data_IF_647040082239
#
_entry.id   IF_647040082239
#
_cell.length_a   1.000
_cell.length_b   1.000
_cell.length_c   1.000
_cell.angle_alpha   90.00
_cell.angle_beta   90.00
_cell.angle_gamma   90.00
#
_symmetry.space_group_name_H-M   'P 1'
#
loop_
_entity.id
_entity.type
_entity.pdbx_description
1 polymer ?
#
# COMPACT_ATOMS: atom_id res chain seq x y z
N UNK A 1 36.41 -48.27 21.93
CA UNK A 1 35.96 -47.47 20.88
C UNK A 1 34.85 -48.24 19.95
N UNK A 2 33.43 -47.85 20.66
CA UNK A 2 31.86 -47.67 19.98
C UNK A 2 31.99 -46.49 19.15
N UNK A 3 31.35 -47.64 18.37
CA UNK A 3 30.60 -46.05 17.44
C UNK A 3 29.36 -45.63 17.36
N UNK A 4 29.24 -44.40 17.07
CA UNK A 4 27.68 -44.01 17.34
C UNK A 4 27.02 -44.18 15.94
N UNK A 5 25.63 -44.79 16.44
CA UNK A 5 24.71 -44.31 15.15
C UNK A 5 24.55 -42.73 14.49
N UNK A 6 25.18 -42.29 13.63
CA UNK A 6 24.25 -40.89 13.19
C UNK A 6 22.92 -40.95 12.83
N UNK A 7 22.03 -40.21 13.40
CA UNK A 7 20.93 -40.29 13.01
C UNK A 7 20.33 -38.77 11.67
N UNK A 8 19.84 -39.44 10.53
CA UNK A 8 19.80 -38.95 9.64
C UNK A 8 18.47 -38.09 9.86
N UNK A 9 17.88 -37.03 10.67
CA UNK A 9 16.84 -36.41 10.78
C UNK A 9 16.88 -35.85 9.78
N UNK A 10 15.68 -36.28 9.24
CA UNK A 10 14.56 -36.08 7.55
C UNK A 10 14.07 -35.10 8.28
N UNK A 11 14.23 -33.59 8.29
CA UNK A 11 13.43 -32.67 8.36
C UNK A 11 12.06 -32.37 7.74
N UNK A 12 11.11 -33.07 7.50
CA UNK A 12 10.00 -33.09 6.64
C UNK A 12 9.67 -31.79 6.49
N UNK A 13 9.44 -31.49 5.05
CA UNK A 13 8.69 -30.61 4.44
C UNK A 13 7.44 -30.28 4.95
N UNK A 14 7.92 -29.26 5.75
CA UNK A 14 6.74 -28.58 5.92
C UNK A 14 5.72 -27.80 5.15
N UNK A 15 4.88 -28.53 4.81
CA UNK A 15 3.62 -28.01 3.91
C UNK A 15 3.04 -26.81 3.99
N UNK A 16 3.07 -25.91 3.56
CA UNK A 16 2.30 -24.89 3.58
C UNK A 16 1.41 -24.66 4.39
N UNK A 17 0.88 -25.31 4.90
CA UNK A 17 -0.26 -25.26 5.53
C UNK A 17 -0.32 -25.19 6.68
N UNK A 18 1.32 -25.13 7.31
CA UNK A 18 1.66 -25.27 9.31
C UNK A 18 1.96 -23.26 9.28
N UNK A 19 1.80 -22.40 8.33
CA UNK A 19 1.31 -20.83 8.50
C UNK A 19 0.34 -20.68 8.13
N UNK A 20 -0.87 -20.53 8.91
CA UNK A 20 -2.41 -20.32 8.58
C UNK A 20 -2.10 -18.81 7.69
N UNK A 21 -2.42 -18.40 6.16
CA UNK A 21 -2.63 -17.76 5.79
C UNK A 21 -4.37 -17.30 6.13
N UNK A 22 -4.52 -16.08 7.55
CA UNK A 22 -5.58 -15.86 8.07
C UNK A 22 -6.01 -14.61 7.95
N UNK A 23 -6.57 -13.59 7.60
CA UNK A 23 -6.97 -11.89 7.63
C UNK A 23 -7.39 -11.95 8.72
N UNK A 24 -7.74 -11.00 8.85
CA UNK A 24 -8.48 -10.20 10.22
C UNK A 24 -10.49 -10.08 9.29
N UNK A 25 -11.29 -10.71 10.23
CA UNK A 25 -12.36 -10.20 9.49
C UNK A 25 -13.04 -9.13 8.82
N UNK A 26 -12.67 -8.33 9.45
CA UNK A 26 -12.75 -6.92 8.32
C UNK A 26 -12.08 -6.99 7.25
N UNK A 27 -11.22 -7.61 6.80
CA UNK A 27 -10.13 -7.36 5.53
C UNK A 27 -11.07 -8.43 4.92
N UNK A 28 -10.96 -9.52 5.25
CA UNK A 28 -11.88 -10.64 4.24
C UNK A 28 -13.09 -10.14 3.64
N UNK A 29 -13.97 -9.60 4.70
CA UNK A 29 -15.14 -8.71 4.44
C UNK A 29 -15.39 -7.98 3.09
N UNK A 30 -13.92 -7.07 3.35
CA UNK A 30 -13.83 -5.51 2.75
C UNK A 30 -13.08 -6.14 1.30
N UNK A 31 -12.49 -7.68 1.24
CA UNK A 31 -11.97 -8.24 -0.33
C UNK A 31 -13.48 -8.24 -1.10
N UNK A 32 -14.15 -9.69 -0.44
CA UNK A 32 -15.27 -10.03 -0.66
C UNK A 32 -16.20 -8.90 -0.97
N UNK A 33 -16.73 -7.98 -0.35
CA UNK A 33 -17.42 -6.65 -0.76
C UNK A 33 -17.04 -6.37 -2.17
N UNK A 34 -15.34 -5.55 -2.36
CA UNK A 34 -14.89 -5.30 -3.65
C UNK A 34 -15.16 -6.44 -4.64
N UNK A 35 -14.79 -7.37 -4.66
CA UNK A 35 -14.56 -8.27 -5.65
C UNK A 35 -15.84 -9.09 -6.25
N UNK A 36 -16.95 -8.72 -5.42
CA UNK A 36 -18.49 -8.84 -5.82
C UNK A 36 -19.21 -8.03 -6.92
N UNK A 37 -18.28 -6.96 -7.36
CA UNK A 37 -18.42 -5.51 -7.85
C UNK A 37 -18.98 -5.88 -9.64
N UNK A 38 -18.28 -7.53 -10.26
CA UNK A 38 -18.18 -7.50 -11.42
C UNK A 38 -20.09 -8.38 -11.60
N UNK A 39 -20.07 -9.41 -9.87
CA UNK A 39 -21.45 -9.73 -10.01
C UNK A 39 -21.13 -11.37 -10.94
N UNK A 40 -22.34 -11.75 -11.45
CA UNK A 40 -22.37 -13.36 -12.90
C UNK A 40 -21.42 -12.83 -13.66
N UNK A 41 -21.80 -11.23 -14.06
CA UNK A 41 -21.24 -11.15 -15.13
C UNK A 41 -19.74 -10.83 -15.83
N UNK A 42 -18.62 -11.40 -14.28
CA UNK A 42 -17.44 -11.43 -14.16
C UNK A 42 -16.82 -10.05 -15.06
N UNK A 43 -15.81 -10.55 -15.33
CA UNK A 43 -14.53 -10.02 -15.94
C UNK A 43 -14.06 -10.70 -17.49
N UNK A 44 -14.42 -9.90 -18.30
CA UNK A 44 -14.35 -10.29 -19.93
C UNK A 44 -12.61 -9.59 -20.33
N UNK A 45 -12.37 -10.57 -20.99
CA UNK A 45 -10.70 -10.28 -21.79
C UNK A 45 -10.90 -8.85 -22.40
N UNK A 46 -11.99 -8.22 -22.84
CA UNK A 46 -11.93 -6.74 -23.66
C UNK A 46 -12.10 -5.80 -22.54
N UNK A 47 -12.60 -5.92 -21.13
CA UNK A 47 -12.97 -5.42 -20.59
C UNK A 47 -11.39 -5.13 -19.63
N UNK A 48 -10.49 -6.31 -19.37
CA UNK A 48 -9.28 -5.87 -18.85
C UNK A 48 -8.01 -5.28 -19.90
N UNK A 49 -8.45 -5.37 -21.32
CA UNK A 49 -7.56 -4.53 -22.22
C UNK A 49 -8.18 -3.23 -22.73
N UNK A 50 -9.63 -2.83 -22.00
CA UNK A 50 -10.38 -1.67 -22.28
C UNK A 50 -8.88 -0.33 -21.25
N UNK A 51 -8.00 -1.04 -20.10
CA UNK A 51 -7.45 0.18 -19.93
C UNK A 51 -6.27 0.62 -20.93
N UNK A 52 -5.88 -0.10 -21.80
CA UNK A 52 -4.70 0.32 -22.69
C UNK A 52 -5.57 1.69 -23.49
N UNK A 53 -6.44 1.70 -23.28
CA UNK A 53 -7.26 3.06 -23.81
C UNK A 53 -7.27 3.94 -23.16
N UNK A 54 -6.68 3.83 -21.96
CA UNK A 54 -6.26 5.10 -21.13
C UNK A 54 -5.25 6.01 -21.97
N UNK A 55 -4.59 5.07 -22.66
CA UNK A 55 -3.38 5.68 -23.31
C UNK A 55 -3.17 5.35 -24.87
N UNK A 56 -4.50 5.86 -25.05
CA UNK A 56 -4.91 5.02 -26.70
C UNK A 56 -4.64 6.23 -27.33
N UNK A 57 -4.03 7.09 -27.32
CA UNK A 57 -3.81 8.88 -28.10
C UNK A 57 -2.73 9.54 -27.42
N UNK A 58 -1.48 9.92 -28.63
CA UNK A 58 -0.30 10.93 -28.48
C UNK A 58 -1.08 11.93 -27.49
N UNK A 59 -2.03 12.49 -27.53
CA UNK A 59 -2.53 14.03 -26.68
C UNK A 59 -2.45 13.03 -24.95
N UNK A 60 -3.25 12.20 -24.88
CA UNK A 60 -3.21 11.62 -23.00
C UNK A 60 -1.23 11.18 -22.77
N UNK A 61 -0.81 10.55 -23.53
CA UNK A 61 0.77 10.52 -23.45
C UNK A 61 1.67 11.77 -22.56
N UNK A 62 0.88 12.99 -23.85
CA UNK A 62 1.95 14.44 -23.77
C UNK A 62 1.09 15.04 -22.73
N UNK A 63 0.27 15.19 -22.32
CA UNK A 63 -0.99 16.01 -21.51
C UNK A 63 -0.62 15.15 -20.17
N UNK A 64 -0.93 14.34 -19.70
CA UNK A 64 -1.55 13.35 -19.13
C UNK A 64 -0.24 12.44 -18.14
N UNK A 65 0.62 12.11 -19.21
CA UNK A 65 1.81 11.22 -18.97
C UNK A 65 1.41 9.38 -18.71
N UNK A 66 0.16 9.11 -18.85
CA UNK A 66 -1.19 7.97 -18.25
C UNK A 66 -0.19 6.64 -18.80
N UNK A 67 1.02 6.89 -19.68
CA UNK A 67 1.63 5.60 -20.21
C UNK A 67 2.63 5.50 -18.53
N UNK A 68 2.46 5.99 -17.37
CA UNK A 68 3.45 6.18 -16.64
C UNK A 68 1.97 5.81 -15.39
N UNK A 69 0.87 5.96 -15.05
CA UNK A 69 0.01 5.24 -14.60
C UNK A 69 -0.12 3.98 -14.45
N UNK A 70 -0.09 3.02 -14.84
CA UNK A 70 -0.50 1.76 -15.41
C UNK A 70 0.56 0.43 -15.83
N UNK A 71 0.33 -0.17 -14.87
CA UNK A 71 1.27 -1.83 -15.48
C UNK A 71 0.07 -2.71 -15.03
N UNK A 72 0.19 -3.61 -16.43
CA UNK A 72 -0.47 -4.66 -16.75
C UNK A 72 0.14 -5.83 -16.38
N UNK A 73 -0.46 -6.96 -15.71
CA UNK A 73 -0.27 -7.97 -14.82
C UNK A 73 -0.85 -9.52 -14.82
N UNK A 74 0.03 -10.12 -15.25
CA UNK A 74 -0.46 -11.49 -15.71
C UNK A 74 -0.38 -12.49 -14.78
N UNK A 75 -0.95 -13.29 -14.36
CA UNK A 75 -0.19 -14.45 -13.65
C UNK A 75 -0.66 -15.48 -14.41
N UNK A 76 -0.01 -16.57 -14.53
CA UNK A 76 0.07 -17.97 -15.21
C UNK A 76 0.17 -19.22 -14.85
N UNK A 77 0.07 -20.29 -14.45
CA UNK A 77 0.00 -21.24 -13.35
C UNK A 77 1.32 -20.73 -12.56
N UNK A 78 1.10 -19.66 -11.45
CA UNK A 78 1.63 -19.37 -10.79
C UNK A 78 3.00 -18.05 -10.83
N UNK A 79 3.14 -18.18 -11.92
CA UNK A 79 4.33 -17.13 -12.91
C UNK A 79 3.52 -16.04 -13.08
N UNK A 80 4.09 -14.68 -12.56
CA UNK A 80 3.94 -13.84 -12.75
C UNK A 80 4.36 -12.89 -14.35
N UNK A 81 3.73 -11.93 -14.55
CA UNK A 81 4.02 -11.52 -16.06
C UNK A 81 3.99 -10.04 -16.20
N UNK A 82 4.33 -9.45 -16.92
CA UNK A 82 4.00 -7.96 -17.18
C UNK A 82 4.09 -7.74 -18.70
N UNK A 83 2.38 -7.33 -18.86
CA UNK A 83 1.91 -7.11 -20.44
C UNK A 83 1.95 -6.01 -21.02
N UNK A 84 2.90 -4.84 -20.00
CA UNK A 84 3.63 -3.74 -20.80
C UNK A 84 4.82 -3.60 -19.66
N UNK A 85 5.18 -2.32 -20.44
CA UNK A 85 6.13 -1.78 -19.16
C UNK A 85 6.01 -0.33 -18.04
N UNK A 86 7.09 0.02 -17.63
CA UNK A 86 6.92 1.94 -17.51
C UNK A 86 7.98 2.29 -17.69
N UNK A 87 7.60 3.44 -18.63
CA UNK A 87 9.31 4.45 -19.00
C UNK A 87 10.12 4.26 -18.28
N UNK A 88 10.83 3.93 -18.82
CA UNK A 88 12.90 4.49 -18.01
C UNK A 88 13.25 5.54 -17.18
N UNK A 89 12.34 6.73 -17.63
CA UNK A 89 12.34 8.28 -17.01
C UNK A 89 11.27 8.40 -16.02
N UNK A 90 10.54 7.41 -15.67
CA UNK A 90 9.85 7.23 -14.89
C UNK A 90 10.31 6.49 -13.58
N UNK A 91 11.07 5.56 -13.87
CA UNK A 91 11.56 4.37 -12.81
C UNK A 91 12.39 5.29 -11.73
N UNK A 92 12.00 4.51 -10.61
CA UNK A 92 12.52 5.50 -9.75
C UNK A 92 11.56 5.21 -8.78
N UNK A 93 10.67 5.79 -8.44
CA UNK A 93 9.31 5.76 -7.69
C UNK A 93 9.03 3.98 -6.60
N UNK A 94 9.50 4.41 -5.25
CA UNK A 94 9.42 3.03 -4.59
C UNK A 94 8.16 2.33 -4.82
N UNK A 95 6.75 3.02 -5.00
CA UNK A 95 5.64 2.87 -4.91
C UNK A 95 5.63 1.69 -5.99
N UNK A 96 5.90 1.24 -6.94
CA UNK A 96 5.58 0.44 -7.86
C UNK A 96 6.66 -0.68 -7.74
N UNK A 97 7.88 -0.62 -7.63
CA UNK A 97 8.81 -1.24 -7.12
C UNK A 97 8.42 -2.88 -6.50
N UNK A 98 8.25 -1.93 -5.01
CA UNK A 98 7.94 -2.53 -4.02
C UNK A 98 6.66 -3.14 -4.41
N UNK A 99 5.38 -3.06 -4.96
CA UNK A 99 4.38 -3.60 -5.08
C UNK A 99 4.88 -5.02 -6.27
N UNK A 100 5.64 -5.03 -7.02
CA UNK A 100 6.57 -5.93 -7.77
C UNK A 100 6.97 -6.88 -6.99
N UNK A 101 7.92 -6.71 -6.04
CA UNK A 101 8.38 -6.38 -4.96
C UNK A 101 7.97 -7.89 -3.95
N UNK A 102 6.75 -7.26 -3.82
CA UNK A 102 5.65 -8.18 -2.60
C UNK A 102 5.08 -9.30 -3.39
N UNK A 103 4.68 -8.56 -4.61
CA UNK A 103 4.14 -9.50 -5.77
C UNK A 103 4.78 -11.12 -5.91
N UNK A 104 5.96 -10.66 -6.80
CA UNK A 104 6.71 -11.92 -6.36
C UNK A 104 6.61 -12.60 -5.87
N UNK A 105 7.13 -11.89 -4.64
CA UNK A 105 7.64 -12.93 -3.49
C UNK A 105 6.02 -13.36 -2.80
N UNK A 106 4.99 -13.43 -2.92
CA UNK A 106 3.42 -14.07 -2.90
C UNK A 106 3.45 -15.44 -3.95
N UNK A 107 4.01 -14.51 -5.36
CA UNK A 107 4.06 -15.81 -6.18
C UNK A 107 4.59 -17.42 -5.57
N UNK A 108 5.73 -16.93 -5.31
CA UNK A 108 6.76 -17.84 -4.31
C UNK A 108 6.65 -18.41 -3.19
N UNK A 109 5.64 -17.75 -2.39
CA UNK A 109 5.11 -18.33 -1.27
C UNK A 109 4.02 -19.06 -0.89
N UNK A 110 3.04 -18.39 -2.10
CA UNK A 110 1.69 -18.86 -2.81
C UNK A 110 1.88 -19.44 -4.09
N UNK A 111 1.40 -20.65 -4.35
CA UNK A 111 0.91 -21.02 -5.93
C UNK A 111 0.06 -20.02 -6.26
N UNK A 112 0.11 -18.62 -6.54
CA UNK A 112 -1.22 -17.61 -7.47
C UNK A 112 -1.69 -18.31 -8.32
N UNK A 113 -3.20 -18.00 -8.03
CA UNK A 113 -4.27 -18.28 -9.22
C UNK A 113 -4.02 -17.68 -10.54
N UNK A 114 -4.43 -18.55 -11.47
CA UNK A 114 -4.89 -17.58 -12.82
C UNK A 114 -5.47 -16.31 -13.04
N UNK A 115 -4.94 -15.41 -13.30
CA UNK A 115 -5.79 -13.89 -12.84
C UNK A 115 -4.87 -12.89 -13.65
N UNK A 116 -5.75 -11.90 -14.24
CA UNK A 116 -5.17 -10.76 -14.73
C UNK A 116 -5.32 -9.88 -14.41
N UNK A 117 -5.05 -8.02 -13.97
CA UNK A 117 -5.07 -7.15 -13.44
C UNK A 117 -4.24 -5.98 -14.00
N UNK A 118 -4.87 -4.84 -13.58
CA UNK A 118 -3.57 -3.57 -13.76
C UNK A 118 -3.39 -2.86 -12.41
N UNK A 119 -2.28 -2.65 -11.82
CA UNK A 119 -1.90 -2.06 -10.86
C UNK A 119 -1.83 -0.67 -11.32
N UNK A 120 -2.24 0.07 -10.57
CA UNK A 120 -2.73 2.09 -10.78
C UNK A 120 -1.41 2.47 -9.57
N UNK A 121 -0.45 3.08 -10.57
CA UNK A 121 0.73 3.47 -9.84
C UNK A 121 1.02 5.25 -9.22
N UNK A 122 -0.24 5.87 -9.67
CA UNK A 122 -0.29 7.08 -9.12
C UNK A 122 -1.05 7.51 -7.41
N UNK A 123 -0.82 8.32 -6.41
CA UNK A 123 -0.90 8.34 -5.65
C UNK A 123 -2.69 8.53 -5.57
N UNK A 124 -3.26 8.86 -6.42
CA UNK A 124 -4.41 9.03 -6.12
C UNK A 124 -5.26 7.84 -7.68
N UNK A 125 -6.40 7.15 -6.72
CA UNK A 125 -6.30 6.24 -7.79
C UNK A 125 -7.43 6.42 -8.84
N UNK A 126 -7.67 6.23 -9.75
CA UNK A 126 -7.63 6.22 -11.26
C UNK A 126 -9.35 7.16 -10.76
N UNK A 127 -9.59 8.28 -11.05
CA UNK A 127 -10.95 9.23 -11.30
C UNK A 127 -12.40 8.35 -11.70
N UNK A 128 -11.78 7.65 -12.70
CA UNK A 128 -12.68 7.30 -13.90
C UNK A 128 -13.18 5.96 -13.75
N UNK A 129 -13.00 5.17 -12.91
CA UNK A 129 -13.03 4.31 -11.79
C UNK A 129 -14.47 4.72 -10.95
N UNK A 130 -15.41 4.78 -11.06
CA UNK A 130 -16.41 5.21 -10.01
C UNK A 130 -17.19 4.35 -9.69
N UNK A 131 -17.50 3.97 -8.69
CA UNK A 131 -18.17 3.19 -7.62
C UNK A 131 -19.36 3.64 -7.22
N UNK A 132 -20.04 3.84 -7.65
CA UNK A 132 -21.80 4.74 -6.78
C UNK A 132 -22.58 3.69 -5.79
N UNK A 133 -23.69 4.46 -5.07
CA UNK A 133 -24.30 3.82 -3.72
C UNK A 133 -25.35 2.62 -4.71
N UNK A 134 -25.72 2.90 -5.34
CA UNK A 134 -26.54 2.25 -6.19
C UNK A 134 -26.05 0.90 -7.15
N UNK A 135 -25.06 0.89 -7.05
CA UNK A 135 -23.95 -0.42 -7.42
C UNK A 135 -23.48 -0.27 -8.96
N UNK A 136 -24.06 0.83 -9.20
CA UNK A 136 -23.43 1.11 -10.57
C UNK A 136 -21.98 1.90 -10.85
N UNK A 137 -21.43 1.40 -11.74
CA UNK A 137 -20.09 1.50 -12.28
C UNK A 137 -19.96 2.10 -13.53
N UNK A 138 -18.53 3.09 -13.25
CA UNK A 138 -17.89 3.70 -14.37
C UNK A 138 -16.67 2.84 -14.93
N UNK A 139 -16.52 3.70 -16.35
CA UNK A 139 -15.29 3.61 -16.69
C UNK A 139 -15.61 3.83 -18.12
N UNK A 140 -14.76 4.92 -19.07
CA UNK A 140 -15.33 5.84 -20.27
C UNK A 140 -14.94 4.96 -20.87
N UNK A 141 -14.08 3.76 -21.52
CA UNK A 141 -13.97 3.00 -22.54
C UNK A 141 -14.68 1.81 -22.31
N UNK A 142 -14.93 1.33 -24.11
CA UNK A 142 -15.77 0.01 -24.20
C UNK A 142 -15.06 -1.18 -23.91
N UNK A 143 -15.72 -2.20 -22.86
CA UNK A 143 -17.00 -2.37 -22.72
C UNK A 143 -17.98 -1.57 -21.91
N UNK A 144 -17.64 -0.77 -21.34
CA UNK A 144 -17.83 0.37 -20.36
C UNK A 144 -18.62 -0.51 -18.89
N UNK A 145 -17.35 -1.56 -18.32
CA UNK A 145 -17.63 -1.81 -16.95
C UNK A 145 -16.38 -1.35 -16.30
N UNK A 146 -16.30 -1.75 -14.81
CA UNK A 146 -14.86 -1.91 -14.31
C UNK A 146 -13.69 -2.81 -14.48
N UNK A 147 -12.93 -1.93 -15.03
CA UNK A 147 -11.67 -3.51 -15.10
C UNK A 147 -11.12 -3.59 -13.60
N UNK A 148 -10.70 -4.33 -13.61
CA UNK A 148 -9.92 -5.31 -12.42
C UNK A 148 -8.51 -4.20 -12.31
N UNK A 149 -8.51 -3.55 -11.40
CA UNK A 149 -7.43 -2.18 -11.22
C UNK A 149 -7.46 -2.25 -9.50
N UNK A 150 -5.79 -2.60 -9.07
CA UNK A 150 -5.10 -2.44 -7.43
C UNK A 150 -4.68 -0.80 -7.79
N UNK A 151 -4.99 -0.52 -6.67
CA UNK A 151 -4.15 0.59 -5.98
C UNK A 151 -3.90 0.32 -4.23
N UNK A 152 -3.40 1.39 -3.71
CA UNK A 152 -2.53 1.35 -2.80
C UNK A 152 -4.23 1.90 -1.50
N UNK A 153 -4.95 3.17 -1.88
CA UNK A 153 -5.74 3.82 -1.40
C UNK A 153 -7.05 3.92 -2.37
N UNK A 154 -7.90 4.39 -1.40
CA UNK A 154 -9.15 4.78 -2.18
C UNK A 154 -10.04 5.22 -1.49
N UNK A 155 -11.33 5.68 -1.96
CA UNK A 155 -12.82 6.39 -1.28
C UNK A 155 -13.70 5.44 -1.28
N UNK A 156 -14.66 4.99 -1.04
CA UNK A 156 -15.77 4.01 -0.89
C UNK A 156 -16.39 4.28 -2.05
N UNK A 157 -16.28 5.59 -2.80
CA UNK A 157 -17.01 5.58 -4.16
C UNK A 157 -15.97 5.52 -5.12
N UNK A 158 -15.16 4.56 -5.27
CA UNK A 158 -14.09 4.15 -6.09
C UNK A 158 -13.99 2.39 -6.38
N UNK A 159 -14.06 2.03 -7.20
CA UNK A 159 -13.94 0.70 -8.04
C UNK A 159 -12.40 -0.02 -7.78
N UNK A 160 -11.64 0.51 -7.74
CA UNK A 160 -10.51 -0.46 -7.27
C UNK A 160 -10.31 -1.25 -6.43
N UNK A 161 -9.56 -2.05 -6.29
CA UNK A 161 -8.96 -3.15 -5.36
C UNK A 161 -8.16 -2.77 -5.16
N UNK A 162 -8.08 -2.63 -3.33
CA UNK A 162 -7.07 -1.94 -2.57
C UNK A 162 -5.67 -3.24 -1.98
N UNK A 163 -4.54 -2.79 -2.58
CA UNK A 163 -3.39 -3.49 -2.38
C UNK A 163 -2.35 -2.33 -0.88
N UNK A 164 -1.62 -3.32 -0.79
CA UNK A 164 -0.43 -2.71 0.44
C UNK A 164 0.19 -1.62 -0.51
N UNK A 165 0.51 -0.48 -0.27
CA UNK A 165 1.43 0.69 -0.47
C UNK A 165 3.01 0.32 -0.04
N UNK A 166 3.15 -1.29 -0.72
CA UNK A 166 4.24 -2.06 -0.80
C UNK A 166 5.62 -1.44 -0.93
N UNK A 167 6.00 -0.04 -1.69
CA UNK A 167 7.15 0.47 -1.48
C UNK A 167 7.37 0.95 -0.45
N UNK A 168 6.31 1.47 0.96
CA UNK A 168 6.31 2.03 1.92
C UNK A 168 6.89 0.88 3.19
N UNK A 169 6.63 -0.37 2.55
CA UNK A 169 6.69 -1.36 3.59
C UNK A 169 7.96 -2.23 3.76
N UNK A 170 8.22 -2.42 2.34
CA UNK A 170 9.63 -2.98 1.93
C UNK A 170 10.92 -1.97 1.51
N UNK A 171 10.89 -0.72 0.87
CA UNK A 171 11.61 -0.27 -0.09
C UNK A 171 12.61 0.77 0.80
N UNK A 172 11.51 1.18 0.93
CA UNK A 172 12.29 3.07 1.79
C UNK A 172 13.11 2.41 3.27
N UNK A 173 14.64 3.29 3.08
CA UNK A 173 15.34 2.77 4.09
C UNK A 173 14.52 3.13 5.52
N UNK A 174 13.44 3.92 6.05
CA UNK A 174 12.13 4.04 7.05
C UNK A 174 11.18 2.77 6.84
N UNK A 175 11.16 2.14 5.90
CA UNK A 175 10.15 1.43 5.82
C UNK A 175 9.90 0.41 6.89
N UNK A 176 8.36 0.09 6.67
CA UNK A 176 7.84 -0.75 8.01
C UNK A 176 8.63 -1.71 8.06
N UNK A 177 9.36 -2.45 7.17
CA UNK A 177 9.85 -3.53 7.59
C UNK A 177 11.49 -3.32 8.49
N UNK A 178 11.83 -2.54 7.85
CA UNK A 178 13.40 -1.67 8.40
C UNK A 178 13.15 -1.18 9.87
N UNK A 179 11.72 -0.73 10.07
CA UNK A 179 11.35 -0.29 11.50
C UNK A 179 10.86 -1.15 11.86
N UNK A 180 10.59 -2.70 11.85
CA UNK A 180 9.97 -3.91 12.61
C UNK A 180 11.02 -4.95 13.51
N UNK A 181 12.10 -5.02 11.93
CA UNK A 181 13.36 -5.73 12.55
C UNK A 181 14.24 -4.24 13.48
N UNK A 182 13.72 -3.70 13.99
CA UNK A 182 15.11 -2.24 14.92
C UNK A 182 13.53 -2.23 16.27
N UNK A 183 12.26 -3.02 16.50
CA UNK A 183 11.65 -2.69 17.37
C UNK A 183 12.33 -2.81 18.86
N UNK A 184 12.77 -3.57 18.95
CA UNK A 184 13.33 -3.88 20.18
C UNK A 184 14.17 -2.88 20.98
N UNK A 185 14.88 -1.94 19.83
CA UNK A 185 15.41 -1.23 20.15
C UNK A 185 14.39 0.57 20.16
N UNK A 186 13.71 0.79 19.22
CA UNK A 186 12.49 1.32 19.21
C UNK A 186 11.55 1.30 20.38
N UNK A 187 12.02 0.48 21.14
CA UNK A 187 11.03 0.05 22.16
C UNK A 187 11.59 0.18 23.47
N UNK A 188 12.96 0.34 23.50
CA UNK A 188 13.75 1.09 24.68
C UNK A 188 13.28 2.20 25.87
N UNK A 189 12.60 3.43 24.81
CA UNK A 189 12.52 4.21 25.74
C UNK A 189 10.75 4.15 26.05
N UNK A 190 10.78 3.98 27.41
CA UNK A 190 9.58 3.81 28.26
C UNK A 190 8.41 4.89 28.31
N UNK A 191 7.44 4.65 28.18
CA UNK A 191 5.91 5.33 28.18
C UNK A 191 6.56 6.98 29.12
N UNK A 192 6.48 6.38 30.30
CA UNK A 192 6.71 7.58 31.26
C UNK A 192 7.62 8.17 30.79
N UNK A 193 9.20 8.29 30.33
CA UNK A 193 9.70 8.88 29.69
C UNK A 193 9.37 9.67 28.56
N UNK A 194 8.88 9.42 27.88
CA UNK A 194 7.82 9.70 26.46
C UNK A 194 7.30 11.24 26.48
N UNK A 195 7.52 12.64 25.93
CA UNK A 195 7.08 13.84 25.89
C UNK A 195 5.75 13.60 25.30
N UNK A 196 5.14 14.28 26.28
CA UNK A 196 3.52 14.18 26.35
C UNK A 196 2.96 15.08 25.84
N UNK A 197 3.58 15.92 24.06
CA UNK A 197 2.97 16.65 23.61
C UNK A 197 2.45 15.91 22.26
N UNK A 198 1.58 16.10 21.71
CA UNK A 198 1.34 15.87 19.73
C UNK A 198 2.63 16.09 19.10
N UNK A 199 2.93 15.52 18.51
CA UNK A 199 4.37 16.05 17.48
C UNK A 199 3.81 15.01 16.11
N UNK A 200 4.20 15.90 15.00
CA UNK A 200 4.44 15.86 13.81
C UNK A 200 4.76 16.61 12.71
N UNK A 201 5.64 15.59 11.64
CA UNK A 201 6.66 16.64 10.46
C UNK A 201 6.07 15.91 9.40
N UNK A 202 5.69 17.04 8.08
CA UNK A 202 5.33 16.49 6.68
C UNK A 202 5.91 17.59 5.67
N UNK A 203 5.93 17.41 4.41
CA UNK A 203 5.53 18.12 3.72
C UNK A 203 4.17 19.31 3.30
N UNK A 204 4.58 20.72 3.25
CA UNK A 204 3.53 21.43 2.94
C UNK A 204 3.17 21.61 1.41
N UNK A 205 2.01 20.50 1.58
CA UNK A 205 0.92 20.62 0.48
C UNK A 205 -0.63 20.16 1.06
N UNK A 206 -1.22 20.39 -0.28
CA UNK A 206 -3.01 19.66 0.40
C UNK A 206 -3.03 18.85 -0.98
N UNK A 207 -4.17 17.91 -0.79
CA UNK A 207 -4.26 17.17 -1.60
C UNK A 207 -5.67 17.50 -1.92
N UNK A 208 -6.45 17.48 -3.21
CA UNK A 208 -7.46 17.66 -3.78
C UNK A 208 -8.91 18.09 -2.91
N UNK A 209 -8.60 16.86 -1.89
CA UNK A 209 -10.20 16.20 -1.68
C UNK A 209 -11.10 17.39 -0.11
N UNK A 210 -9.59 17.70 0.43
CA UNK A 210 -9.78 19.03 1.41
C UNK A 210 -9.94 20.21 0.34
N UNK A 211 -9.10 20.78 -0.80
CA UNK A 211 -9.52 21.85 -1.18
C UNK A 211 -10.56 21.86 -1.68
N UNK A 212 -11.76 20.60 -2.09
CA UNK A 212 -12.69 21.04 -2.58
C UNK A 212 -13.78 20.38 -1.73
N UNK A 213 -13.13 20.67 0.11
CA UNK A 213 -14.33 20.28 0.73
C UNK A 213 -14.94 19.08 0.81
N UNK A 214 -14.43 18.43 0.44
CA UNK A 214 -15.16 17.05 0.12
C UNK A 214 -15.19 16.12 1.64
N UNK A 215 -14.11 16.57 2.44
CA UNK A 215 -14.02 15.83 3.89
C UNK A 215 -15.02 16.73 4.93
N UNK A 216 -15.99 16.38 5.41
CA UNK A 216 -16.41 17.42 6.46
C UNK A 216 -16.75 16.66 7.87
N UNK A 217 -16.35 17.87 8.53
CA UNK A 217 -16.51 17.42 10.42
C UNK A 217 -17.94 16.80 10.74
N UNK A 218 -18.66 17.03 11.42
CA UNK A 218 -19.88 16.70 12.59
C UNK A 218 -20.78 17.52 12.49
N UNK A 219 -20.49 19.30 12.24
CA UNK A 219 -20.92 20.50 12.34
C UNK A 219 -21.06 20.69 10.90
N UNK A 220 -21.01 19.99 9.86
CA UNK A 220 -21.18 20.06 8.47
C UNK A 220 -20.25 20.81 7.70
N UNK A 221 -19.25 21.60 8.88
CA UNK A 221 -18.06 22.69 7.83
C UNK A 221 -17.00 21.69 7.35
N UNK A 222 -16.11 22.30 6.53
CA UNK A 222 -15.03 21.42 5.49
C UNK A 222 -13.95 21.38 6.56
N UNK A 223 -13.20 20.08 6.69
CA UNK A 223 -12.20 19.58 7.13
C UNK A 223 -11.05 20.67 6.53
N UNK A 224 -10.30 21.78 7.13
CA UNK A 224 -9.06 22.72 6.87
C UNK A 224 -8.12 21.64 6.37
N UNK A 225 -7.12 22.68 5.19
CA UNK A 225 -5.79 20.92 5.03
C UNK A 225 -5.31 21.14 5.80
N UNK A 226 -5.26 19.09 6.71
CA UNK A 226 -4.84 19.37 8.13
C UNK A 226 -2.98 19.57 7.87
N UNK A 227 -2.10 19.52 7.25
CA UNK A 227 -0.76 19.75 7.09
C UNK A 227 -0.55 20.88 6.98
N UNK A 228 -0.83 22.42 6.65
CA UNK A 228 -1.08 23.45 6.92
C UNK A 228 -1.42 23.90 7.99
N UNK A 229 -2.83 24.07 8.11
CA UNK A 229 -3.64 24.29 9.46
C UNK A 229 -3.42 23.97 10.58
N UNK A 230 -2.45 22.84 11.02
CA UNK A 230 -1.65 22.54 12.38
C UNK A 230 -0.84 23.30 12.52
N UNK A 231 -0.11 24.09 11.54
CA UNK A 231 0.74 25.17 11.80
C UNK A 231 0.06 26.01 13.04
N UNK A 232 -1.05 26.80 12.47
CA UNK A 232 -1.60 27.75 13.01
C UNK A 232 -1.63 27.09 15.00
N UNK A 233 -2.40 25.45 14.91
CA UNK A 233 -2.80 24.94 16.05
C UNK A 233 -1.69 25.05 17.07
N UNK A 234 -0.74 24.53 16.62
CA UNK A 234 1.13 24.25 17.23
C UNK A 234 1.51 25.44 17.99
N UNK A 235 0.89 26.63 16.79
CA UNK A 235 1.49 28.30 17.81
C UNK A 235 0.60 28.69 18.75
N UNK A 236 -0.61 27.74 18.76
CA UNK A 236 -1.83 28.68 19.70
C UNK A 236 -1.54 27.99 20.94
N UNK A 237 -0.83 26.25 20.83
CA UNK A 237 -1.38 25.58 21.83
C UNK A 237 0.41 24.95 22.05
N UNK A 238 1.70 25.49 21.87
CA UNK A 238 2.79 24.80 21.45
C UNK A 238 3.19 23.78 22.75
N UNK A 239 2.54 24.04 23.82
CA UNK A 239 2.79 23.06 25.00
C UNK A 239 1.73 21.76 24.60
N UNK A 240 0.81 21.84 24.03
CA UNK A 240 0.01 20.39 23.32
C UNK A 240 0.47 20.39 22.01
N UNK A 241 0.59 20.44 20.86
CA UNK A 241 0.60 20.44 20.00
C UNK A 241 2.08 21.00 19.40
N UNK A 242 2.95 20.24 18.54
CA UNK A 242 4.07 20.49 18.41
C UNK A 242 4.16 19.73 16.87
N UNK A 243 2.68 19.77 15.68
CA UNK A 243 2.76 19.30 14.62
C UNK A 243 2.83 20.37 13.75
N UNK A 244 3.68 20.25 12.72
CA UNK A 244 4.18 21.66 11.67
C UNK A 244 5.10 20.65 10.37
N UNK A 245 4.54 21.47 9.33
CA UNK A 245 4.74 21.53 8.08
C UNK A 245 6.61 21.65 7.82
N UNK A 246 7.24 21.20 7.17
CA UNK A 246 8.36 21.57 7.13
C UNK A 246 8.77 22.66 6.25
N UNK A 247 7.96 23.81 6.27
CA UNK A 247 8.47 25.09 5.89
C UNK A 247 8.52 26.04 7.56
N UNK A 248 8.09 25.20 8.60
CA UNK A 248 8.22 25.58 10.35
C UNK A 248 8.71 24.77 10.89
N UNK A 249 8.73 23.24 10.58
CA UNK A 249 9.18 22.87 11.68
C UNK A 249 10.68 22.15 10.73
N UNK A 250 11.64 21.52 11.62
CA UNK A 250 12.78 20.25 11.62
C UNK A 250 12.45 19.05 10.85
N UNK A 251 12.80 18.69 10.36
CA UNK A 251 12.43 17.03 10.28
C UNK A 251 13.35 16.30 11.08
N UNK A 252 12.81 15.20 11.50
CA UNK A 252 12.74 14.18 12.56
C UNK A 252 12.61 12.79 11.95
N UNK A 253 13.67 12.36 12.11
CA UNK A 253 13.52 10.74 11.26
C UNK A 253 12.91 10.01 12.13
N UNK A 254 12.01 9.35 11.67
CA UNK A 254 10.92 8.67 11.83
C UNK A 254 11.03 7.84 13.23
N UNK A 255 12.10 7.06 12.86
CA UNK A 255 12.24 6.08 14.48
C UNK A 255 12.38 6.87 15.70
N UNK A 256 13.02 8.34 15.61
CA UNK A 256 12.89 9.32 16.45
C UNK A 256 11.85 9.85 17.21
N UNK A 257 11.10 9.36 16.53
CA UNK A 257 9.61 10.07 16.99
C UNK A 257 8.83 9.07 18.06
N UNK A 258 9.25 8.07 18.43
CA UNK A 258 8.64 6.72 19.15
C UNK A 258 8.79 7.46 20.78
N UNK A 259 9.92 8.74 20.72
CA UNK A 259 10.19 9.54 22.41
C UNK A 259 8.71 10.23 22.63
N UNK A 260 7.93 10.59 21.33
CA UNK A 260 6.59 11.41 22.03
C UNK A 260 5.25 10.50 22.72
N UNK A 261 4.86 10.92 23.33
CA UNK A 261 3.72 9.46 23.74
C UNK A 261 2.17 10.03 22.42
N UNK A 262 2.28 10.80 21.91
CA UNK A 262 1.15 11.23 20.74
C UNK A 262 1.82 11.63 19.55
N UNK A 263 1.30 10.48 18.66
CA UNK A 263 1.80 11.02 17.13
C UNK A 263 0.89 11.41 16.32
N UNK A 264 1.32 12.61 15.58
CA UNK A 264 0.04 13.26 14.17
C UNK A 264 -0.18 12.96 13.09
N UNK A 265 -0.92 12.03 12.85
CA UNK A 265 -0.74 11.43 11.32
C UNK A 265 -2.07 12.32 10.47
N UNK A 266 -1.47 12.74 9.36
CA UNK A 266 -2.59 13.60 8.34
C UNK A 266 -2.15 12.67 7.04
N UNK A 267 -3.43 12.65 6.28
CA UNK A 267 -3.45 12.13 4.73
C UNK A 267 -2.33 12.92 3.99
N UNK A 268 -1.30 12.59 3.20
CA UNK A 268 -0.45 12.74 1.96
C UNK A 268 -1.33 13.41 0.91
N UNK A 269 -1.21 12.93 -0.19
CA UNK A 269 -1.80 12.94 -1.82
C UNK A 269 -2.87 12.27 -1.25
N UNK A 270 -2.46 11.16 -1.32
CA UNK A 270 -3.72 10.15 -0.56
C UNK A 270 -3.53 9.50 0.83
N UNK A 271 -4.06 8.64 0.94
CA UNK A 271 -3.24 7.92 3.07
C UNK A 271 -1.50 8.15 2.89
N UNK A 272 -1.25 8.15 4.30
CA UNK A 272 -0.03 8.79 4.39
C UNK A 272 0.86 7.44 5.43
N UNK A 273 1.64 6.82 4.46
CA UNK A 273 2.48 5.20 4.96
C UNK A 273 2.93 5.88 6.35
N UNK A 274 3.38 7.35 7.14
CA UNK A 274 3.25 7.68 8.19
C UNK A 274 2.48 6.57 9.12
N UNK A 275 1.96 6.56 8.67
CA UNK A 275 0.29 5.46 9.64
C UNK A 275 0.78 4.88 10.09
N UNK A 276 0.72 3.48 8.51
CA UNK A 276 1.61 2.26 9.12
C UNK A 276 2.54 2.19 9.81
N UNK A 277 3.50 3.04 9.89
CA UNK A 277 4.27 3.29 10.59
C UNK A 277 4.09 3.47 12.00
N UNK A 278 3.80 4.99 11.91
CA UNK A 278 3.35 4.64 13.44
C UNK A 278 2.47 4.08 14.39
N UNK A 279 1.46 2.93 13.73
CA UNK A 279 1.38 1.78 14.60
C UNK A 279 1.94 1.18 15.31
N UNK A 280 3.23 0.90 14.98
CA UNK A 280 4.55 -0.09 15.56
C UNK A 280 5.14 1.19 16.45
N UNK A 281 5.13 1.99 16.30
CA UNK A 281 5.91 2.78 17.83
C UNK A 281 5.26 2.69 18.77
N UNK A 282 4.04 2.20 19.81
CA UNK A 282 3.37 2.46 20.41
C UNK A 282 2.88 3.56 21.32
N UNK A 283 3.46 4.66 20.18
CA UNK A 283 2.56 5.98 20.74
C UNK A 283 0.84 6.13 20.26
N UNK A 284 0.02 6.67 21.24
CA UNK A 284 -1.04 6.71 20.52
C UNK A 284 -0.69 7.32 19.53
N UNK A 285 -1.69 7.04 18.71
CA UNK A 285 -1.70 7.93 17.06
C UNK A 285 -2.98 8.87 16.89
N UNK A 286 -2.89 9.62 16.78
CA UNK A 286 -3.84 11.08 16.72
C UNK A 286 -3.88 11.02 14.75
N UNK A 287 -5.22 10.71 14.51
CA UNK A 287 -5.28 10.81 12.95
C UNK A 287 -6.58 11.75 12.19
N UNK A 288 -5.91 12.30 11.32
CA UNK A 288 -6.58 13.78 11.02
C UNK A 288 -8.17 13.13 10.17
N UNK A 289 -9.58 13.37 10.24
CA UNK A 289 -10.42 13.17 9.63
C UNK A 289 -10.18 12.68 8.11
N UNK A 290 -10.50 11.41 7.21
CA UNK A 290 -10.06 11.51 5.71
C UNK A 290 -11.41 10.81 4.99
N UNK A 291 -11.75 10.85 3.76
CA UNK A 291 -12.09 9.92 2.90
C UNK A 291 -11.45 8.59 2.66
N UNK A 292 -9.97 9.04 2.59
CA UNK A 292 -9.30 8.19 2.28
C UNK A 292 -8.74 6.69 3.40
N UNK A 293 -8.45 5.61 2.72
CA UNK A 293 -8.30 4.44 3.43
C UNK A 293 -7.63 3.40 3.02
N UNK A 294 -6.84 2.90 3.24
CA UNK A 294 -5.82 1.37 2.96
C UNK A 294 -6.57 0.62 3.26
N UNK A 295 -5.82 -0.96 2.74
CA UNK A 295 -6.28 -2.04 2.48
C UNK A 295 -6.79 -2.89 4.20
N UNK A 296 -5.59 -2.13 5.21
CA UNK A 296 -6.24 -2.78 6.50
C UNK A 296 -7.19 -1.90 7.32
N UNK A 297 -7.56 -0.51 6.99
CA UNK A 297 -8.20 0.49 7.52
C UNK A 297 -9.30 -0.08 8.18
N UNK A 298 -10.51 -0.80 7.53
CA UNK A 298 -11.72 -1.56 7.95
C UNK A 298 -11.58 -2.18 9.07
N UNK A 299 -10.19 -2.56 9.59
CA UNK A 299 -9.81 -3.55 10.70
C UNK A 299 -9.72 -2.62 11.65
N UNK A 300 -8.85 -0.95 11.48
CA UNK A 300 -9.13 -0.32 12.42
C UNK A 300 -10.43 -0.10 13.11
N UNK A 301 -10.01 0.46 14.53
CA UNK A 301 -11.47 0.85 15.23
C UNK A 301 -10.74 2.16 16.17
N UNK A 302 -11.14 3.45 15.82
CA UNK A 302 -11.33 4.68 16.21
C UNK A 302 -11.75 4.95 18.06
N UNK A 303 -10.89 5.29 18.85
CA UNK A 303 -10.60 5.60 20.27
C UNK A 303 -12.36 6.49 20.29
N UNK A 304 -13.62 5.59 20.87
CA UNK A 304 -14.59 7.05 21.70
C UNK A 304 -14.36 7.56 22.97
N UNK A 305 -14.24 8.59 23.51
CA UNK A 305 -14.14 9.16 24.99
C UNK A 305 -15.32 8.22 25.72
N UNK A 306 -16.21 8.37 24.97
CA UNK A 306 -17.48 7.68 26.04
C UNK A 306 -17.82 6.56 25.73
N UNK A 307 -17.19 5.52 24.90
CA UNK A 307 -17.52 4.10 24.81
C UNK A 307 -15.70 3.47 24.53
N UNK A 308 -14.74 3.79 25.45
CA UNK A 308 -13.68 2.82 25.26
C UNK A 308 -13.35 2.00 25.34
N UNK A 309 -13.55 1.39 23.88
CA UNK A 309 -12.91 -0.03 23.90
C UNK A 309 -11.74 -0.89 24.12
N UNK A 310 -11.36 -1.71 24.25
CA UNK A 310 -10.09 -2.25 24.69
C UNK A 310 -9.26 -2.52 23.09
N UNK A 311 -9.67 -2.53 21.96
CA UNK A 311 -9.53 -2.78 20.55
C UNK A 311 -9.18 -1.54 19.78
N UNK A 312 -9.57 -0.18 20.56
CA UNK A 312 -9.34 1.12 19.84
C UNK A 312 -7.64 1.50 19.57
N UNK A 313 -7.67 1.84 18.46
CA UNK A 313 -6.05 1.62 17.46
C UNK A 313 -5.91 3.08 17.31
N UNK A 314 -6.37 4.38 17.44
CA UNK A 314 -5.92 5.89 17.13
C UNK A 314 -7.11 6.78 17.59
N UNK A 315 -6.99 7.95 17.82
CA UNK A 315 -7.40 8.90 18.49
C UNK A 315 -8.27 9.89 17.48
N UNK A 316 -9.22 10.00 17.40
CA UNK A 316 -9.37 10.49 16.00
C UNK A 316 -9.48 11.94 16.29
N UNK A 317 -9.36 12.99 15.38
CA UNK A 317 -9.68 14.57 14.98
C UNK A 317 -9.47 14.93 13.61
N UNK A 318 -10.59 16.22 13.85
CA UNK A 318 -11.09 17.15 12.95
C UNK A 318 -12.41 16.36 12.32
N UNK A 319 -12.96 15.78 13.67
CA UNK A 319 -13.95 15.04 13.33
C UNK A 319 -15.21 16.02 13.68
N UNK A 320 -15.31 16.38 14.92
CA UNK A 320 -16.02 17.46 15.65
C UNK A 320 -16.50 19.06 15.32
N UNK A 321 -14.55 19.88 15.40
CA UNK A 321 -14.16 20.79 14.51
C UNK A 321 -12.91 20.81 14.35
N UNK A 322 -12.41 21.78 13.61
CA UNK A 322 -11.02 21.81 12.84
C UNK A 322 -9.64 22.05 14.22
N UNK A 323 -10.23 22.06 15.41
CA UNK A 323 -9.36 22.67 16.52
C UNK A 323 -9.31 21.67 17.23
N UNK A 324 -10.49 20.36 17.08
CA UNK A 324 -10.60 19.21 18.41
C UNK A 324 -9.61 18.35 18.68
N UNK A 325 -8.45 18.66 18.05
CA UNK A 325 -6.93 17.78 18.10
C UNK A 325 -6.24 18.77 19.99
N UNK A 326 -6.53 19.60 20.03
CA UNK A 326 -6.41 20.30 21.03
C UNK A 326 -7.28 19.42 22.17
N UNK A 327 -8.06 19.52 21.90
CA UNK A 327 -9.29 18.21 23.67
C UNK A 327 -8.53 17.21 23.25
N UNK A 328 -8.72 16.59 22.01
CA UNK A 328 -7.99 14.71 22.25
C UNK A 328 -7.10 14.89 22.86
N UNK A 329 -5.57 16.17 22.99
CA UNK A 329 -4.52 16.27 23.60
C UNK A 329 -4.68 15.98 25.00
N UNK A 330 -5.48 17.32 25.69
CA UNK A 330 -5.70 16.95 26.81
C UNK A 330 -6.59 16.06 27.20
N UNK A 331 -7.46 15.50 26.53
CA UNK A 331 -8.19 13.89 26.80
C UNK A 331 -7.04 12.97 27.19
N UNK A 332 -6.11 12.78 25.90
CA UNK A 332 -5.05 11.56 26.34
C UNK A 332 -3.86 11.80 27.48
N UNK A 333 -3.80 12.99 27.63
CA UNK A 333 -3.23 13.45 29.12
C UNK A 333 -3.89 13.13 30.65
N UNK A 334 -5.16 13.26 30.39
CA UNK A 334 -5.93 13.25 31.24
C UNK A 334 -6.19 11.97 31.48
N UNK A 335 -5.77 10.95 30.16
CA UNK A 335 -5.98 9.34 30.63
C UNK A 335 -4.89 8.59 30.25
N UNK A 336 -3.93 9.11 30.40
CA UNK A 336 -2.45 8.60 30.10
C UNK A 336 -2.67 6.87 29.77
N UNK A 337 -2.89 6.10 30.76
CA UNK A 337 -3.12 4.88 31.06
C UNK A 337 -4.35 4.48 29.79
N UNK A 338 -5.32 5.14 29.35
CA UNK A 338 -6.16 4.93 27.91
C UNK A 338 -4.89 5.04 26.51
N UNK A 339 -4.78 6.04 27.12
CA UNK A 339 -3.79 6.45 25.49
C UNK A 339 -2.48 5.50 25.94
N UNK A 340 -2.32 5.22 26.27
CA UNK A 340 -0.88 4.20 26.84
C UNK A 340 -1.54 3.09 25.86
N UNK A 341 -2.47 2.83 26.07
CA UNK A 341 -3.62 1.06 25.87
C UNK A 341 -3.54 1.26 24.42
N UNK A 342 -4.60 2.51 23.88
CA UNK A 342 -4.60 2.66 22.66
C UNK A 342 -3.33 2.27 21.62
N UNK A 343 -1.85 2.67 22.27
CA UNK A 343 -0.70 2.89 21.45
C UNK A 343 -0.40 1.22 21.48
N UNK A 344 -0.37 0.41 22.45
CA UNK A 344 -0.35 -0.85 22.15
C UNK A 344 -1.13 -1.41 21.57
N UNK A 345 -2.38 -1.24 21.29
CA UNK A 345 -3.13 -1.83 20.43
C UNK A 345 -2.95 -1.72 19.16
N UNK A 346 -2.89 -0.35 18.99
CA UNK A 346 -1.83 -0.02 17.45
C UNK A 346 -0.84 -1.11 17.05
N UNK A 347 0.13 -1.09 17.86
CA UNK A 347 0.92 -1.94 17.63
C UNK A 347 0.95 -3.27 17.50
N UNK A 348 -0.24 -3.82 18.55
CA UNK A 348 -0.29 -5.66 17.98
C UNK A 348 -0.90 -5.63 16.86
N UNK A 349 -1.99 -4.45 16.59
CA UNK A 349 -2.59 -4.65 15.66
C UNK A 349 -1.32 -4.79 13.95
N UNK A 350 -0.61 -3.53 13.89
CA UNK A 350 0.25 -3.74 12.86
C UNK A 350 1.11 -5.18 12.80
N UNK A 351 1.62 -5.60 14.25
CA UNK A 351 2.20 -6.53 14.45
C UNK A 351 1.65 -7.85 13.57
N UNK A 352 -0.01 -8.05 14.02
CA UNK A 352 -0.31 -8.98 13.90
C UNK A 352 -1.49 -9.23 11.86
N UNK A 353 -1.54 -7.41 11.64
CA UNK A 353 -1.88 -7.72 9.79
C UNK A 353 -0.84 -6.89 9.12
N UNK A 354 0.03 -6.48 9.72
CA UNK A 354 0.65 -5.66 8.67
C UNK A 354 2.05 -5.82 8.51
N UNK A 355 2.44 -6.76 9.29
CA UNK A 355 3.74 -7.85 8.99
C UNK A 355 3.99 -8.33 7.47
N UNK A 356 5.39 -8.47 6.89
CA UNK A 356 5.67 -9.12 5.97
C UNK A 356 4.66 -10.75 5.38
N UNK A 357 4.50 -11.46 6.15
CA UNK A 357 3.73 -12.69 5.96
C UNK A 357 1.95 -12.40 5.88
N UNK A 358 1.67 -11.50 6.75
CA UNK A 358 0.39 -11.21 6.70
C UNK A 358 -0.28 -10.46 4.98
N UNK A 359 1.03 -9.57 5.19
CA UNK A 359 0.50 -8.67 3.39
C UNK A 359 0.64 -9.72 2.45
N UNK A 360 1.57 -10.60 2.17
CA UNK A 360 1.56 -11.58 1.25
C UNK A 360 0.56 -12.27 1.45
N UNK A 361 0.03 -13.07 2.83
CA UNK A 361 -1.43 -13.63 2.32
C UNK A 361 -2.01 -12.60 2.01
N UNK A 362 -2.28 -11.12 2.57
CA UNK A 362 -3.36 -10.58 1.92
C UNK A 362 -3.13 -10.66 0.19
N UNK A 363 -2.25 -10.66 -0.54
CA UNK A 363 -2.26 -10.35 -1.92
C UNK A 363 -2.85 -11.85 -2.27
N UNK A 364 -2.64 -12.90 -1.98
CA UNK A 364 -2.84 -13.95 -2.11
C UNK A 364 -4.46 -14.18 -1.89
N UNK A 365 -4.83 -13.76 -0.78
CA UNK A 365 -6.57 -14.04 -0.86
C UNK A 365 -7.06 -13.10 -1.78
N UNK A 366 -7.06 -11.39 -2.07
CA UNK A 366 -7.34 -10.56 -2.85
C UNK A 366 -7.34 -11.15 -4.42
N UNK A 367 -6.22 -12.34 -4.89
CA UNK A 367 -5.77 -12.80 -6.01
C UNK A 367 -6.95 -13.71 -5.92
N UNK A 368 -6.70 -14.84 -5.13
CA UNK A 368 -7.59 -15.83 -5.07
C UNK A 368 -9.23 -15.67 -5.88
N UNK A 369 -9.69 -14.24 -4.69
CA UNK A 369 -11.08 -14.04 -5.09
C UNK A 369 -11.36 -13.19 -5.96
N UNK A 370 -10.26 -12.35 -6.96
CA UNK A 370 -10.47 -11.79 -8.18
C UNK A 370 -11.07 -12.83 -9.15
N UNK A 371 -9.42 -14.00 -9.07
CA UNK A 371 -9.39 -15.21 -10.36
C UNK A 371 -10.72 -15.78 -10.19
N UNK A 372 -11.62 -15.76 -8.97
CA UNK A 372 -12.85 -16.59 -9.54
C UNK A 372 -13.93 -15.56 -10.24
N UNK A 373 -13.79 -13.69 -10.82
CA UNK A 373 -14.46 -13.20 -11.57
C UNK A 373 -14.02 -13.61 -12.87
N UNK A 374 -13.10 -13.89 -13.18
CA UNK A 374 -12.35 -13.84 -14.49
C UNK A 374 -13.67 -14.91 -14.89
N UNK A 375 -13.56 -14.54 -16.88
CA UNK A 375 -14.17 -15.33 -17.55
C UNK A 375 -13.80 -15.44 -19.02
N UNK A 376 -13.00 -15.74 -19.30
CA UNK A 376 -11.91 -15.63 -20.24
C UNK A 376 -10.51 -16.90 -20.14
N UNK A 377 -9.62 -17.77 -20.81
CA UNK A 377 -8.57 -18.37 -20.53
C UNK A 377 -7.25 -17.40 -20.19
N UNK A 378 -6.82 -17.29 -19.20
CA UNK A 378 -5.70 -16.84 -19.50
C UNK A 378 -4.45 -17.12 -20.33
N UNK A 379 -3.39 -16.50 -20.63
CA UNK A 379 -2.88 -17.05 -21.35
C UNK A 379 -1.99 -15.85 -21.81
N UNK A 380 -0.32 -15.76 -21.53
CA UNK A 380 0.58 -15.00 -21.84
C UNK A 380 0.98 -15.01 -23.35
N UNK A 381 0.38 -15.83 -24.15
CA UNK A 381 0.72 -15.56 -25.89
C UNK A 381 -0.82 -15.37 -26.42
N UNK A 382 -1.81 -14.36 -25.49
CA UNK A 382 -2.53 -13.74 -26.41
C UNK A 382 -2.04 -12.25 -25.75
N UNK A 383 -0.97 -11.83 -25.42
CA UNK A 383 -0.22 -10.52 -24.97
C UNK A 383 0.53 -10.39 -25.99
N UNK A 384 0.87 -8.81 -26.50
CA UNK A 384 1.53 -8.61 -27.24
C UNK A 384 2.95 -8.43 -26.53
N UNK A 385 3.18 -8.46 -24.91
CA UNK A 385 4.14 -8.14 -24.14
C UNK A 385 3.88 -8.84 -23.23
N UNK A 386 4.87 -10.15 -23.15
CA UNK A 386 4.60 -10.98 -21.64
C UNK A 386 5.76 -11.03 -21.30
N UNK A 387 6.63 -10.22 -20.35
CA UNK A 387 7.84 -10.36 -19.52
C UNK A 387 7.91 -10.82 -18.48
N UNK A 388 8.43 -12.01 -18.12
CA UNK A 388 8.07 -12.48 -16.50
C UNK A 388 8.87 -11.63 -15.67
N UNK A 389 8.34 -11.24 -14.29
CA UNK A 389 8.60 -10.23 -13.75
C UNK A 389 9.69 -10.37 -12.73
N UNK A 390 10.46 -11.82 -12.87
CA UNK A 390 11.60 -12.17 -11.99
C UNK A 390 12.33 -11.21 -13.03
N UNK A 391 12.48 -11.62 -14.08
CA UNK A 391 13.56 -10.52 -15.58
C UNK A 391 13.60 -8.90 -14.99
N UNK A 392 12.71 -8.00 -14.92
CA UNK A 392 12.22 -7.40 -14.69
C UNK A 392 12.61 -6.59 -13.21
N UNK A 393 12.56 -7.60 -12.56
CA UNK A 393 13.19 -7.46 -10.92
C UNK A 393 14.76 -7.24 -11.17
N UNK A 394 15.37 -8.62 -12.17
CA UNK A 394 16.85 -8.21 -12.18
C UNK A 394 17.10 -6.83 -12.59
N UNK A 395 16.37 -6.88 -14.40
CA UNK A 395 16.47 -5.19 -14.67
C UNK A 395 16.68 -4.18 -13.79
N UNK A 396 15.44 -3.72 -13.11
CA UNK A 396 15.44 -3.07 -11.66
C UNK A 396 16.89 -2.82 -10.97
N UNK A 397 17.28 -4.16 -10.40
CA UNK A 397 18.22 -4.20 -9.51
C UNK A 397 19.57 -3.81 -10.08
N UNK A 398 19.55 -3.71 -11.43
CA UNK A 398 20.52 -3.24 -12.05
C UNK A 398 20.75 -2.07 -12.20
N UNK A 399 19.58 -1.45 -12.89
CA UNK A 399 19.13 -0.18 -13.46
C UNK A 399 19.81 1.11 -12.54
N UNK A 400 20.80 1.99 -13.36
CA UNK A 400 21.48 3.28 -12.43
C UNK A 400 20.60 3.87 -11.35
N UNK A 401 19.19 4.60 -11.79
CA UNK A 401 17.87 4.69 -11.23
C UNK A 401 17.44 3.74 -9.79
N UNK A 402 17.17 2.49 -10.46
CA UNK A 402 16.44 2.13 -9.23
C UNK A 402 17.24 1.06 -8.56
N UNK A 403 17.99 0.60 -8.75
CA UNK A 403 19.20 -0.29 -8.24
C UNK A 403 19.30 -0.22 -6.84
N UNK A 404 19.25 1.15 -5.74
CA UNK A 404 19.26 1.47 -4.38
C UNK A 404 17.91 1.67 -3.51
N UNK A 405 16.90 1.73 -5.04
CA UNK A 405 15.58 2.03 -4.23
C UNK A 405 14.88 0.93 -3.69
N UNK A 406 15.32 -0.21 -3.65
CA UNK A 406 14.63 -1.31 -2.93
C UNK A 406 15.82 -2.98 -2.59
N UNK A 407 15.71 -3.97 -1.70
CA UNK A 407 16.39 -4.55 -1.74
C UNK A 407 16.10 -5.95 -2.35
N UNK A 408 16.54 -5.72 -3.55
CA UNK A 408 15.89 -6.87 -4.45
C UNK A 408 17.12 -8.07 -4.36
N UNK A 409 18.21 -8.12 -3.84
CA UNK A 409 19.36 -9.26 -3.13
C UNK A 409 18.73 -10.10 -2.50
N UNK A 410 17.71 -9.90 -1.18
CA UNK A 410 17.50 -10.86 -0.38
C UNK A 410 16.20 -11.41 -0.83
N UNK A 411 15.60 -10.70 -1.97
CA UNK A 411 14.30 -11.82 -2.74
C UNK A 411 15.00 -12.70 -3.80
N UNK A 412 15.81 -12.24 -4.89
CA UNK A 412 16.43 -12.97 -5.86
C UNK A 412 17.04 -13.75 -5.27
N UNK A 413 18.07 -13.78 -4.48
CA UNK A 413 18.81 -14.82 -3.92
C UNK A 413 18.30 -15.93 -3.15
N UNK A 414 17.30 -15.24 -2.09
CA UNK A 414 16.00 -16.36 -1.28
C UNK A 414 15.19 -17.22 -2.42
N UNK A 415 14.85 -17.14 -3.66
CA UNK A 415 13.80 -17.85 -4.44
C UNK A 415 14.79 -18.00 -6.01
N UNK A 416 16.19 -17.77 -5.80
CA UNK A 416 17.09 -17.80 -6.67
C UNK A 416 16.84 -19.67 -7.26
N UNK A 417 16.70 -20.45 -6.45
CA UNK A 417 17.28 -21.99 -6.13
C UNK A 417 15.49 -22.31 -6.40
N UNK A 418 15.08 -21.62 -6.87
CA UNK A 418 13.27 -22.65 -6.36
C UNK A 418 12.68 -21.92 -8.12
N UNK A 419 12.91 -20.78 -8.45
CA UNK A 419 12.90 -20.23 -9.50
C UNK A 419 14.05 -19.89 -10.58
N UNK A 420 14.48 -20.73 -11.16
CA UNK A 420 15.78 -21.26 -12.14
C UNK A 420 15.94 -19.63 -13.22
N UNK A 421 14.69 -19.09 -13.29
CA UNK A 421 14.22 -17.84 -14.05
C UNK A 421 15.12 -16.53 -13.23
N UNK A 422 15.05 -16.62 -11.69
CA UNK A 422 15.71 -15.86 -10.31
C UNK A 422 17.27 -16.00 -10.86
N UNK A 423 17.68 -17.59 -11.35
CA UNK A 423 19.07 -17.73 -10.84
C UNK A 423 20.12 -16.72 -11.50
N UNK A 424 21.59 -16.59 -10.80
CA UNK A 424 22.13 -15.62 -11.45
C UNK A 424 22.57 -15.81 -12.44
N UNK A 425 22.87 -15.11 -13.61
CA UNK A 425 22.49 -15.23 -15.34
C UNK A 425 22.47 -14.03 -16.54
N UNK A 426 22.41 -14.29 -17.48
CA UNK A 426 21.77 -13.09 -18.25
C UNK A 426 20.44 -12.44 -17.97
N UNK A 427 20.33 -11.44 -17.76
CA UNK A 427 19.02 -10.73 -16.97
C UNK A 427 18.67 -9.88 -18.30
N UNK A 428 19.03 -10.46 -19.31
CA UNK A 428 18.37 -9.38 -20.59
C UNK A 428 18.50 -8.03 -20.63
N UNK A 429 19.54 -7.24 -19.86
CA UNK A 429 19.18 -6.21 -19.37
C UNK A 429 19.33 -5.22 -20.50
N UNK A 430 20.09 -5.19 -21.62
CA UNK A 430 19.83 -4.54 -22.52
C UNK A 430 18.66 -4.51 -23.74
N UNK A 431 17.92 -5.73 -23.45
CA UNK A 431 16.85 -6.03 -24.09
C UNK A 431 15.72 -4.69 -23.28
N UNK A 432 15.52 -5.63 -21.78
CA UNK A 432 15.01 -4.61 -21.16
C UNK A 432 14.83 -3.00 -21.42
N UNK A 433 15.85 -2.84 -21.02
CA UNK A 433 16.50 -1.16 -21.44
C UNK A 433 15.70 -0.97 -22.39
N UNK A 434 15.92 -1.60 -24.02
CA UNK A 434 15.32 -1.32 -25.14
C UNK A 434 13.94 -0.94 -24.95
N UNK A 435 13.27 -2.24 -24.66
CA UNK A 435 11.75 -2.08 -24.19
C UNK A 435 11.20 -1.16 -23.67
N UNK A 436 11.76 -0.60 -22.33
CA UNK A 436 11.55 0.44 -21.86
C UNK A 436 11.34 1.81 -22.56
N UNK A 437 12.24 2.46 -23.21
CA UNK A 437 12.67 3.58 -24.00
C UNK A 437 11.64 3.12 -25.67
N UNK A 438 11.13 2.10 -25.73
CA UNK A 438 10.25 2.29 -27.33
C UNK A 438 8.55 1.65 -26.63
N UNK A 439 7.66 2.97 -27.08
CA UNK A 439 6.12 3.38 -26.88
C UNK A 439 5.47 2.04 -27.26
N UNK A 440 6.03 1.27 -28.03
CA UNK A 440 5.32 -0.33 -28.09
C UNK A 440 5.47 -0.92 -27.10
N UNK A 441 6.02 -1.06 -26.12
CA UNK A 441 6.04 -1.81 -24.96
C UNK A 441 5.23 -1.12 -23.45
N UNK A 442 4.78 0.07 -24.15
CA UNK A 442 3.75 0.80 -23.19
C UNK A 442 2.80 0.29 -22.91
N UNK A 443 1.90 0.88 -22.05
CA UNK A 443 0.11 0.52 -21.97
C UNK A 443 -0.53 1.02 -23.62
N UNK A 444 -0.37 0.61 -24.46
CA UNK A 444 -0.32 0.93 -25.77
C UNK A 444 -1.17 -0.69 -26.89
N UNK A 445 -2.30 -0.84 -26.71
CA UNK A 445 -2.92 -1.72 -27.69
C UNK A 445 -3.19 -1.10 -29.35
N UNK A 446 -3.22 -0.20 -29.14
CA UNK A 446 -3.70 0.75 -30.68
C UNK A 446 -2.49 0.64 -31.94
N UNK A 447 -0.96 0.59 -31.47
CA UNK A 447 0.21 0.75 -31.83
C UNK A 447 0.24 -0.76 -32.77
N UNK A 448 0.63 -0.61 -34.04
CA UNK A 448 0.38 -1.81 -34.94
C UNK A 448 2.06 -2.85 -34.40
N UNK A 449 2.13 -4.33 -33.76
CA UNK A 449 3.08 -5.23 -33.60
C UNK A 449 4.25 -4.98 -34.48
#
# INVERSE_FOLDING_TARGET
MRAAPVWLILLPFLSVAALGCTLHPKIEERIARDTRAWGEAGITEDLVLSVSKHCGSEQRILEQHCHTQVQRILIQDGVVYLNNLIPNYTLGPHEGIGFLVELYEASRVFKLPDVEFSYWLDDHPPAETVLRPDGSVSWPYPPYGLPPMMAWSKSDDNGVLLVPYSGAFRCASDSFDALEAQLDELTRIPWEEREEVAFGRWNAFCTYYYTSHMVRMADGQAVPCPRTYLNNVSDAHPDLVNAYDLSRGKPVPLAHQNRYKFLVSTDGWSISSKFDKYLLLGSAVLRAASIRFGFYYPALSPADPDDLTADAHFIPFMEKHRDDIVEAVQWARAHDAEARRIGEAARVFARQHLVRPARLCYIFRLLTELSKQIRYPISCQRRKLCVPLVEELKFLAKYGTTSSTCIYGELLDKYGATDPAAAPGDSRYEELRAMHEDPLHWPRDDLPA
#
